data_IF_259615694285
#
_entry.id   IF_259615694285
#
_cell.length_a   1.000
_cell.length_b   1.000
_cell.length_c   1.000
_cell.angle_alpha   90.00
_cell.angle_beta   90.00
_cell.angle_gamma   90.00
#
_symmetry.space_group_name_H-M   'P 1'
#
loop_
_entity.id
_entity.type
_entity.pdbx_description
1 polymer ?
#
# COMPACT_ATOMS: atom_id res chain seq x y z
N UNK A 1 9.73 -22.56 -4.61
CA UNK A 1 8.28 -22.75 -4.74
C UNK A 1 8.19 -23.53 -5.97
N UNK A 2 9.00 -23.81 -6.91
CA UNK A 2 9.25 -24.13 -8.32
C UNK A 2 8.28 -25.87 -8.36
N UNK A 3 8.34 -26.58 -7.56
CA UNK A 3 7.46 -27.97 -7.35
C UNK A 3 6.31 -27.83 -7.02
N UNK A 4 5.49 -26.86 -6.38
CA UNK A 4 4.21 -26.38 -5.47
C UNK A 4 3.75 -25.68 -6.53
N UNK A 5 4.65 -25.63 -7.31
CA UNK A 5 4.00 -24.28 -8.64
C UNK A 5 3.92 -25.40 -9.98
N UNK A 6 4.33 -25.93 -10.35
CA UNK A 6 4.62 -27.04 -11.44
C UNK A 6 3.17 -27.90 -10.73
N UNK A 7 2.87 -28.51 -9.44
CA UNK A 7 1.66 -28.66 -9.49
C UNK A 7 0.60 -28.50 -9.00
N UNK A 8 0.41 -26.91 -9.41
CA UNK A 8 -0.73 -26.22 -9.50
C UNK A 8 -1.20 -25.82 -10.87
N UNK A 9 -1.00 -25.83 -12.30
CA UNK A 9 -0.87 -25.24 -13.51
C UNK A 9 -1.74 -24.49 -13.91
N UNK A 10 -3.96 -25.26 -13.29
CA UNK A 10 -4.57 -24.05 -13.11
C UNK A 10 -4.45 -22.60 -12.55
N UNK A 11 -3.97 -22.27 -11.95
CA UNK A 11 -3.24 -21.66 -11.32
C UNK A 11 -2.61 -20.83 -11.88
N UNK A 12 -1.37 -21.15 -11.90
CA UNK A 12 0.39 -20.67 -12.30
C UNK A 12 0.17 -20.49 -14.03
N UNK A 13 1.00 -19.67 -14.43
CA UNK A 13 1.51 -19.73 -16.06
C UNK A 13 2.88 -20.54 -15.88
N UNK A 14 2.60 -21.84 -15.84
CA UNK A 14 3.58 -23.08 -16.31
C UNK A 14 3.45 -23.41 -18.08
N UNK A 15 4.78 -24.07 -18.14
CA UNK A 15 5.16 -24.38 -19.97
C UNK A 15 4.46 -26.36 -20.24
N UNK A 16 4.72 -26.01 -21.42
CA UNK A 16 4.55 -27.76 -21.66
C UNK A 16 5.35 -28.73 -20.87
N UNK A 17 6.47 -28.23 -20.06
CA UNK A 17 7.71 -28.66 -19.00
C UNK A 17 7.11 -28.61 -18.02
N UNK A 18 5.81 -28.13 -17.77
CA UNK A 18 5.36 -27.97 -16.33
C UNK A 18 5.99 -26.82 -15.40
N UNK A 19 7.26 -26.08 -15.74
CA UNK A 19 7.83 -25.19 -15.02
C UNK A 19 7.30 -23.80 -15.24
N UNK A 20 7.40 -22.85 -14.18
CA UNK A 20 6.99 -21.74 -14.09
C UNK A 20 7.73 -20.62 -15.42
N UNK A 21 6.49 -20.47 -15.91
CA UNK A 21 6.88 -19.59 -17.26
C UNK A 21 6.88 -18.03 -16.64
N UNK A 22 8.19 -17.25 -15.36
CA UNK A 22 7.80 -16.33 -14.81
C UNK A 22 8.35 -15.35 -15.92
N UNK A 23 7.50 -13.65 -15.82
CA UNK A 23 8.01 -12.91 -17.14
C UNK A 23 8.16 -11.58 -15.99
N UNK A 24 9.11 -11.25 -15.66
CA UNK A 24 8.99 -9.49 -15.16
C UNK A 24 7.86 -8.25 -16.01
N UNK A 25 8.74 -8.41 -16.86
CA UNK A 25 7.78 -7.34 -17.92
C UNK A 25 6.33 -7.13 -17.98
N UNK A 26 6.31 -8.75 -18.19
CA UNK A 26 4.22 -8.55 -18.43
C UNK A 26 3.60 -8.58 -17.36
N UNK A 27 4.33 -9.32 -16.14
CA UNK A 27 3.66 -9.12 -15.04
C UNK A 27 4.09 -7.72 -14.44
N UNK A 28 4.58 -7.16 -14.29
CA UNK A 28 4.75 -5.49 -13.98
C UNK A 28 3.72 -4.52 -14.98
N UNK A 29 3.48 -4.87 -16.33
CA UNK A 29 2.98 -4.41 -17.57
C UNK A 29 0.93 -4.80 -16.81
N UNK A 30 0.75 -5.80 -16.21
CA UNK A 30 -0.34 -6.51 -15.83
C UNK A 30 -0.77 -5.80 -14.60
N UNK A 31 0.34 -5.61 -13.30
CA UNK A 31 0.12 -4.78 -11.95
C UNK A 31 0.04 -3.57 -12.54
N UNK A 32 0.13 -2.86 -13.30
CA UNK A 32 -0.13 -1.62 -13.89
C UNK A 32 -1.52 -1.32 -14.48
N UNK A 33 -2.21 -2.03 -15.36
CA UNK A 33 -3.08 -1.79 -15.96
C UNK A 33 -4.14 -2.58 -16.06
N UNK A 34 -3.90 -3.72 -15.78
CA UNK A 34 -4.86 -5.09 -15.23
C UNK A 34 -5.41 -5.53 -14.04
N UNK A 35 -4.69 -5.16 -12.74
CA UNK A 35 -5.55 -5.21 -11.51
C UNK A 35 -5.95 -4.12 -10.74
N UNK A 36 -6.68 -4.09 -10.19
CA UNK A 36 -7.71 -3.01 -9.48
C UNK A 36 -6.90 -2.15 -8.29
N UNK A 37 -5.47 -3.09 -7.64
CA UNK A 37 -4.89 -2.71 -6.55
C UNK A 37 -3.87 -3.31 -5.96
N UNK A 38 -2.94 -1.91 -5.68
CA UNK A 38 -1.64 -2.60 -4.94
C UNK A 38 -1.56 -1.87 -3.65
N UNK A 39 -0.65 -2.71 -3.20
CA UNK A 39 -0.65 -2.20 -1.50
C UNK A 39 1.22 -2.81 -1.11
N UNK A 40 1.30 -1.67 -0.77
CA UNK A 40 2.71 -1.89 0.08
C UNK A 40 2.98 -1.08 1.24
N UNK A 41 4.14 -0.87 1.48
CA UNK A 41 4.56 -0.52 2.52
C UNK A 41 6.13 0.39 2.33
N UNK A 42 6.43 1.25 3.32
CA UNK A 42 7.83 1.82 2.95
C UNK A 42 8.04 2.42 4.07
N UNK A 43 9.24 2.99 4.07
CA UNK A 43 9.67 3.63 5.47
C UNK A 43 9.50 4.94 5.41
N UNK A 44 9.33 5.71 4.83
CA UNK A 44 8.87 7.40 5.54
C UNK A 44 7.63 7.80 4.82
N UNK A 45 6.38 8.35 5.27
CA UNK A 45 5.59 8.73 5.23
C UNK A 45 5.98 9.96 5.57
N UNK A 46 5.47 11.56 4.52
CA UNK A 46 5.30 13.07 4.94
C UNK A 46 3.79 13.36 5.38
N UNK A 47 3.36 14.10 5.66
CA UNK A 47 2.15 14.61 5.88
C UNK A 47 1.10 14.73 4.75
N UNK A 48 1.68 14.91 3.71
CA UNK A 48 1.23 14.94 1.95
C UNK A 48 1.14 13.60 1.59
N UNK A 49 1.35 12.94 2.32
CA UNK A 49 1.14 11.29 1.77
C UNK A 49 2.42 10.99 0.89
N UNK A 50 3.59 12.15 0.71
CA UNK A 50 4.49 11.50 0.24
C UNK A 50 5.06 10.18 0.44
N UNK A 51 5.68 9.30 0.13
CA UNK A 51 6.43 7.91 0.36
C UNK A 51 7.86 7.70 0.04
N UNK A 52 9.08 6.87 0.52
CA UNK A 52 10.13 6.78 0.10
C UNK A 52 10.49 5.64 1.01
N UNK A 53 11.25 5.23 0.83
CA UNK A 53 12.45 3.95 0.63
C UNK A 53 13.99 4.58 1.31
N UNK A 54 13.90 5.56 0.27
CA UNK A 54 14.81 6.42 0.45
C UNK A 54 15.52 6.97 2.35
N UNK A 55 16.44 6.67 3.37
CA UNK A 55 16.79 7.40 4.61
C UNK A 55 18.12 7.70 4.60
N UNK A 56 18.50 8.80 5.04
CA UNK A 56 20.26 8.70 5.52
C UNK A 56 20.82 7.94 5.69
N UNK A 57 21.84 8.05 4.64
CA UNK A 57 22.79 6.91 4.61
C UNK A 57 22.74 5.88 4.12
N UNK A 58 21.23 5.79 3.43
CA UNK A 58 20.99 4.33 2.41
C UNK A 58 20.43 4.94 1.54
N UNK A 59 20.93 4.44 0.56
CA UNK A 59 19.76 5.13 -1.08
C UNK A 59 19.19 3.96 -1.54
N UNK A 60 18.16 3.16 -1.12
CA UNK A 60 17.51 2.28 -1.42
C UNK A 60 16.75 2.52 -2.79
N UNK A 61 16.62 1.60 -3.58
CA UNK A 61 15.67 1.52 -4.72
C UNK A 61 14.52 1.03 -4.74
N UNK A 62 13.68 1.55 -5.90
CA UNK A 62 12.24 0.85 -5.57
C UNK A 62 11.52 0.05 -5.92
N UNK A 63 12.59 -0.61 -6.80
CA UNK A 63 11.81 -1.57 -7.57
C UNK A 63 11.00 -1.23 -8.11
N UNK A 64 9.46 -2.38 -7.80
CA UNK A 64 8.48 -2.16 -8.68
C UNK A 64 7.42 -0.99 -7.98
N UNK A 65 7.44 -0.77 -7.07
CA UNK A 65 6.34 0.03 -6.25
C UNK A 65 5.87 1.49 -7.19
N UNK A 66 7.03 1.87 -7.97
CA UNK A 66 6.49 3.11 -9.14
C UNK A 66 5.58 2.74 -9.82
N UNK A 67 5.74 1.68 -10.14
CA UNK A 67 4.59 1.31 -11.31
C UNK A 67 3.39 0.46 -11.04
N UNK A 68 3.65 0.02 -10.20
CA UNK A 68 2.27 -0.22 -9.20
C UNK A 68 1.16 0.62 -8.66
N UNK A 69 2.30 1.30 -7.63
CA UNK A 69 1.69 2.58 -6.75
C UNK A 69 1.48 3.83 -7.40
N UNK A 70 0.67 4.01 -8.80
CA UNK A 70 0.62 5.27 -9.31
C UNK A 70 -1.07 4.68 -10.04
N UNK A 71 -1.60 6.02 -9.97
CA UNK A 71 -3.08 5.69 -10.95
C UNK A 71 -2.82 5.56 -12.62
N UNK A 72 -2.95 4.85 -13.48
CA UNK A 72 -2.37 4.51 -14.44
C UNK A 72 -3.46 5.16 -16.15
N UNK A 73 -3.01 6.49 -15.78
CA UNK A 73 -3.88 7.54 -16.46
C UNK A 73 -4.03 7.06 -17.93
N UNK A 74 -2.67 6.07 -18.12
CA UNK A 74 -3.71 5.27 -19.75
C UNK A 74 -5.24 4.53 -19.80
N UNK A 75 -5.22 3.78 -18.32
CA UNK A 75 -6.07 3.00 -18.38
C UNK A 75 -7.81 3.22 -18.72
N UNK A 76 -8.45 2.56 -19.61
CA UNK A 76 -9.90 2.97 -19.58
C UNK A 76 -11.17 1.89 -19.40
N UNK A 77 -10.10 0.73 -19.52
CA UNK A 77 -11.46 -0.43 -19.13
C UNK A 77 -11.92 -0.18 -17.76
N UNK A 78 -12.92 -0.41 -17.60
CA UNK A 78 -13.87 -0.49 -16.58
C UNK A 78 -13.72 -2.14 -15.57
N UNK A 79 -13.51 -1.65 -14.27
CA UNK A 79 -13.97 -2.79 -12.94
C UNK A 79 -14.55 -2.21 -11.84
N UNK A 80 -15.34 -3.18 -11.41
CA UNK A 80 -15.83 -2.25 -10.42
C UNK A 80 -15.06 -1.76 -9.27
N UNK A 81 -13.97 -2.40 -8.67
CA UNK A 81 -13.32 -1.53 -7.89
C UNK A 81 -12.58 -0.11 -8.60
N UNK A 82 -12.34 0.08 -9.26
CA UNK A 82 -11.70 1.15 -10.33
C UNK A 82 -12.75 2.01 -10.61
N UNK A 83 -13.89 2.12 -10.97
CA UNK A 83 -15.10 2.75 -10.81
C UNK A 83 -15.44 3.26 -9.65
N UNK A 84 -15.28 2.82 -8.71
CA UNK A 84 -15.79 3.00 -7.05
C UNK A 84 -15.05 4.24 -6.59
N UNK A 85 -13.69 4.03 -7.07
CA UNK A 85 -12.76 5.29 -7.13
C UNK A 85 -13.07 6.61 -7.25
N UNK A 86 -14.07 6.67 -8.36
CA UNK A 86 -14.52 7.91 -9.39
C UNK A 86 -14.80 8.93 -8.36
N UNK A 87 -14.85 10.25 -8.40
CA UNK A 87 -15.50 11.19 -7.59
C UNK A 87 -16.42 11.50 -8.31
N UNK A 88 -17.57 11.88 -7.11
CA UNK A 88 -18.91 12.51 -7.35
C UNK A 88 -18.66 13.70 -8.28
N UNK A 89 -19.74 13.73 -9.19
CA UNK A 89 -19.59 15.21 -10.08
C UNK A 89 -21.14 15.75 -9.78
N UNK A 90 -20.86 17.03 -10.18
CA UNK A 90 -22.32 17.98 -9.86
C UNK A 90 -23.25 17.67 -11.08
N UNK A 91 -22.87 16.84 -12.10
CA UNK A 91 -24.44 16.49 -12.82
C UNK A 91 -23.80 15.19 -14.08
N UNK A 92 -24.50 14.82 -14.38
CA UNK A 92 -24.19 13.57 -15.82
C UNK A 92 -23.51 13.39 -17.08
N UNK A 93 -23.06 14.38 -17.03
CA UNK A 93 -22.17 14.85 -18.25
C UNK A 93 -20.72 14.85 -17.85
N UNK A 94 -20.55 15.33 -16.51
CA UNK A 94 -19.03 15.64 -15.73
C UNK A 94 -19.13 14.11 -15.15
N UNK A 95 -19.90 13.53 -14.63
CA UNK A 95 -19.90 11.86 -14.20
C UNK A 95 -19.28 11.08 -15.26
N UNK A 96 -19.47 11.46 -16.43
CA UNK A 96 -19.37 10.42 -17.85
C UNK A 96 -17.75 10.97 -18.01
N UNK A 97 -17.40 12.02 -18.31
CA UNK A 97 -15.94 12.88 -18.30
C UNK A 97 -15.57 11.97 -16.98
N UNK A 98 -16.05 11.92 -16.01
CA UNK A 98 -14.83 11.96 -14.92
C UNK A 98 -14.54 9.73 -14.84
N UNK A 99 -13.09 9.58 -14.56
CA UNK A 99 -12.55 8.42 -14.67
C UNK A 99 -12.85 8.02 -13.64
N UNK A 100 -12.40 6.48 -13.13
CA UNK A 100 -11.85 6.27 -11.85
C UNK A 100 -10.75 6.36 -12.04
N UNK A 101 -9.96 5.18 -10.41
CA UNK A 101 -8.89 5.01 -10.67
C UNK A 101 -8.53 3.70 -9.66
N UNK A 102 -7.06 3.57 -10.12
CA UNK A 102 -6.62 2.20 -9.49
C UNK A 102 -6.35 2.33 -7.93
N UNK A 103 -6.53 1.26 -7.12
CA UNK A 103 -6.32 1.34 -5.95
C UNK A 103 -4.89 1.29 -5.52
N UNK A 104 -4.07 2.39 -4.61
CA UNK A 104 -3.19 2.69 -4.14
C UNK A 104 -2.73 2.84 -2.59
N UNK A 105 -2.98 1.63 -1.91
CA UNK A 105 -2.70 1.46 -1.18
C UNK A 105 -1.45 1.40 -0.12
N UNK A 106 -1.06 2.75 0.95
CA UNK A 106 -0.04 2.45 1.67
C UNK A 106 -0.44 2.01 2.77
N UNK A 107 0.52 0.86 3.44
CA UNK A 107 0.27 0.19 4.98
C UNK A 107 1.29 -0.18 5.29
N UNK A 108 1.71 0.53 6.38
CA UNK A 108 2.38 1.17 7.23
C UNK A 108 2.14 1.05 8.69
N UNK A 109 2.82 0.98 9.88
CA UNK A 109 3.09 0.83 11.08
C UNK A 109 3.09 2.82 11.22
N UNK A 110 2.83 2.79 12.03
CA UNK A 110 3.28 4.25 12.43
C UNK A 110 4.25 4.60 13.17
N UNK A 111 5.00 3.31 13.84
CA UNK A 111 6.40 3.09 13.87
C UNK A 111 7.31 2.46 13.37
N UNK A 112 8.42 2.12 13.08
CA UNK A 112 9.25 0.90 12.58
C UNK A 112 9.65 0.42 13.62
N UNK A 113 10.03 -0.61 13.61
CA UNK A 113 11.39 -1.91 14.61
C UNK A 113 12.30 -0.30 15.11
N UNK A 114 12.38 -0.44 16.31
CA UNK A 114 13.28 0.21 16.71
C UNK A 114 12.61 1.65 16.85
N UNK A 115 11.61 2.29 17.26
CA UNK A 115 10.82 3.06 17.61
C UNK A 115 10.97 4.17 16.72
N UNK A 116 11.38 3.89 15.43
CA UNK A 116 11.79 5.76 14.54
C UNK A 116 10.02 5.99 13.86
N UNK A 117 9.47 7.25 13.70
CA UNK A 117 8.30 7.04 13.39
C UNK A 117 8.56 7.13 11.81
N UNK A 118 7.15 6.39 11.70
CA UNK A 118 7.32 6.23 9.94
C UNK A 118 6.52 7.53 9.22
N UNK A 119 5.73 8.26 9.99
CA UNK A 119 5.32 8.75 9.14
C UNK A 119 6.46 10.56 9.93
N UNK A 120 6.40 11.04 9.12
CA UNK A 120 7.66 12.41 9.35
C UNK A 120 7.35 14.23 8.57
N UNK A 121 7.77 14.80 9.59
CA UNK A 121 7.90 16.60 8.91
C UNK A 121 8.18 16.38 7.46
N UNK A 122 9.52 15.70 7.44
CA UNK A 122 10.14 16.14 6.20
C UNK A 122 10.80 14.67 5.78
N UNK A 123 10.37 14.20 4.44
CA UNK A 123 11.38 12.40 3.59
C UNK A 123 12.54 13.07 3.87
N UNK A 124 13.33 11.69 4.78
CA UNK A 124 15.02 12.04 4.61
C UNK A 124 15.65 11.81 3.13
N UNK A 125 14.68 11.28 2.42
CA UNK A 125 14.80 11.61 0.69
C UNK A 125 15.08 13.11 -0.14
N UNK A 126 14.69 14.10 0.60
CA UNK A 126 14.61 15.20 0.48
C UNK A 126 16.40 15.86 0.59
N UNK A 127 16.90 15.57 1.81
CA UNK A 127 18.36 15.87 2.17
C UNK A 127 19.02 14.96 1.24
N UNK A 128 18.95 14.02 1.27
CA UNK A 128 19.75 13.16 0.27
C UNK A 128 19.95 13.08 -1.12
N UNK A 129 18.66 14.29 -2.03
CA UNK A 129 18.80 14.51 -3.19
C UNK A 129 19.33 15.71 -3.05
N UNK A 130 19.40 16.57 -2.34
CA UNK A 130 20.49 18.18 -1.99
C UNK A 130 21.79 17.29 -2.01
N UNK A 131 22.20 16.37 -1.41
CA UNK A 131 23.50 16.03 -1.19
C UNK A 131 24.23 14.84 -2.14
N UNK A 132 23.42 14.39 -2.88
CA UNK A 132 23.53 13.91 -4.44
C UNK A 132 23.30 14.27 -5.49
N UNK A 133 22.86 15.59 -5.54
CA UNK A 133 23.09 16.34 -6.53
C UNK A 133 21.35 15.94 -7.88
N UNK A 134 20.77 15.31 -7.08
CA UNK A 134 19.49 14.96 -7.51
C UNK A 134 18.66 15.77 -7.73
N UNK A 135 17.70 15.95 -9.04
CA UNK A 135 17.12 17.35 -9.61
C UNK A 135 15.97 16.87 -8.74
N UNK A 136 15.03 15.80 -8.07
CA UNK A 136 14.38 15.76 -7.50
C UNK A 136 14.79 14.43 -6.13
N UNK A 137 13.72 14.93 -5.07
CA UNK A 137 13.62 13.93 -4.01
C UNK A 137 13.16 12.73 -4.43
N UNK A 138 14.12 11.54 -4.18
CA UNK A 138 13.57 10.17 -4.46
C UNK A 138 12.48 9.56 -3.57
N UNK A 139 11.17 10.01 -4.08
CA UNK A 139 9.81 9.69 -3.88
C UNK A 139 9.60 8.11 -5.05
N UNK A 140 8.81 7.26 -3.55
CA UNK A 140 8.79 5.86 -4.11
C UNK A 140 7.31 5.90 -4.80
N UNK A 141 6.14 6.53 -3.86
CA UNK A 141 5.30 6.94 -4.53
C UNK A 141 4.35 8.14 -4.06
N UNK A 142 4.17 9.14 -4.93
CA UNK A 142 4.05 10.22 -4.71
C UNK A 142 2.64 10.07 -3.88
N UNK A 143 1.92 11.28 -2.78
CA UNK A 143 1.46 11.24 -1.98
C UNK A 143 -0.47 11.41 -3.03
N UNK A 144 -0.27 12.15 -4.24
CA UNK A 144 -1.55 12.39 -4.96
C UNK A 144 -2.08 10.86 -5.47
N UNK A 145 -1.27 9.99 -5.75
CA UNK A 145 -1.44 8.83 -6.13
C UNK A 145 -2.06 7.51 -5.15
N UNK A 146 -1.83 8.00 -4.27
CA UNK A 146 -2.19 7.01 -3.30
C UNK A 146 -3.61 7.36 -2.60
N UNK A 147 -4.79 6.02 -2.67
CA UNK A 147 -5.71 6.42 -2.57
C UNK A 147 -6.07 5.80 -1.22
N UNK A 148 -5.91 5.25 -0.24
CA UNK A 148 -5.53 4.52 0.91
C UNK A 148 -3.99 4.71 1.84
N UNK A 149 -4.49 5.22 2.87
CA UNK A 149 -3.53 5.05 3.79
C UNK A 149 -4.05 4.51 5.25
N UNK A 150 -3.33 3.10 5.67
CA UNK A 150 -3.86 1.77 6.31
C UNK A 150 -2.56 2.15 7.14
N UNK A 151 -3.04 2.42 8.43
CA UNK A 151 -1.71 1.90 9.56
C UNK A 151 -3.26 1.28 11.01
N UNK A 152 -2.16 0.79 12.21
CA UNK A 152 -3.02 -0.08 13.15
C UNK A 152 -4.04 0.81 13.79
N UNK A 153 -4.20 1.93 13.53
CA UNK A 153 -4.83 3.69 13.98
C UNK A 153 -6.13 3.42 13.29
N UNK A 154 -6.46 2.96 11.92
CA UNK A 154 -7.00 2.54 10.84
C UNK A 154 -6.72 3.01 9.28
N UNK A 155 -8.04 3.64 8.77
CA UNK A 155 -7.93 3.95 6.88
C UNK A 155 -8.39 5.23 7.16
N UNK A 156 -7.36 5.85 6.37
CA UNK A 156 -7.48 7.27 5.82
C UNK A 156 -7.94 6.99 4.20
N UNK A 157 -9.25 7.50 3.83
CA UNK A 157 -9.58 7.03 2.03
C UNK A 157 -9.38 8.14 1.80
N UNK A 158 -8.21 8.64 1.12
CA UNK A 158 -7.18 9.61 0.19
C UNK A 158 -8.07 9.98 -0.97
N UNK A 159 -8.34 9.23 -1.11
CA UNK A 159 -9.12 9.05 -2.65
C UNK A 159 -10.34 10.31 -2.62
N UNK A 160 -11.21 10.39 -1.56
CA UNK A 160 -12.50 11.23 -1.23
C UNK A 160 -11.55 12.41 -0.75
N UNK A 161 -10.25 12.96 -0.50
CA UNK A 161 -10.07 14.41 -0.07
C UNK A 161 -10.73 15.00 -1.03
N UNK A 162 -11.16 16.45 -0.67
CA UNK A 162 -11.63 17.37 -1.33
C UNK A 162 -10.56 18.64 -1.19
N UNK A 163 -9.49 18.64 -0.80
CA UNK A 163 -8.20 19.53 -0.70
C UNK A 163 -6.98 18.67 -0.10
N UNK A 164 -6.26 19.52 -0.70
CA UNK A 164 -4.79 18.82 0.24
C UNK A 164 -4.69 19.26 1.83
N UNK A 165 -5.59 19.72 2.15
CA UNK A 165 -5.59 20.52 4.06
C UNK A 165 -6.48 18.94 4.01
N UNK A 166 -7.53 18.33 4.03
CA UNK A 166 -8.15 17.64 4.20
C UNK A 166 -7.48 16.38 4.01
N UNK A 167 -6.77 16.23 3.02
CA UNK A 167 -6.38 14.85 2.71
C UNK A 167 -5.09 15.25 4.14
N UNK A 168 -4.43 16.24 4.48
CA UNK A 168 -3.20 16.62 5.97
C UNK A 168 -3.86 16.12 6.78
N UNK A 169 -5.36 16.22 7.01
CA UNK A 169 -6.32 16.43 8.38
C UNK A 169 -6.57 14.84 8.25
N UNK A 170 -6.95 14.01 7.63
CA UNK A 170 -7.06 12.44 7.13
C UNK A 170 -5.83 11.23 7.34
N UNK A 171 -4.86 12.17 6.84
CA UNK A 171 -3.62 11.26 7.34
C UNK A 171 -2.95 11.68 8.99
N UNK A 172 -2.97 12.37 9.49
CA UNK A 172 -3.04 12.93 11.09
C UNK A 172 -3.43 12.32 11.64
N UNK A 173 -5.03 11.72 11.37
CA UNK A 173 -5.81 11.19 11.98
C UNK A 173 -5.71 9.38 12.30
N UNK A 174 -4.84 9.37 11.28
CA UNK A 174 -4.17 7.61 11.21
C UNK A 174 -2.80 7.32 11.64
N UNK A 175 -2.24 8.79 11.49
CA UNK A 175 -0.92 8.67 12.12
C UNK A 175 -0.13 8.33 13.87
N UNK A 176 -0.69 7.96 14.37
CA UNK A 176 -0.64 7.60 15.84
C UNK A 176 -0.26 8.77 16.62
N UNK A 177 1.32 8.86 17.44
CA UNK A 177 1.70 9.81 18.17
C UNK A 177 2.94 10.35 17.25
N UNK A 178 2.93 10.42 16.48
CA UNK A 178 4.23 10.43 15.68
C UNK A 178 3.84 11.67 15.39
N UNK A 179 5.01 12.79 15.11
CA UNK A 179 5.16 14.58 14.30
C UNK A 179 3.73 14.88 13.97
N UNK A 180 3.84 14.02 12.79
CA UNK A 180 2.21 14.23 11.80
C UNK A 180 1.04 14.21 12.54
N UNK A 181 0.82 12.91 13.31
CA UNK A 181 0.07 12.27 13.94
C UNK A 181 -0.49 13.35 15.20
N UNK A 182 0.31 13.83 15.82
CA UNK A 182 0.34 14.94 16.74
C UNK A 182 -0.29 16.49 16.48
N UNK A 183 -0.46 16.54 15.15
CA UNK A 183 -1.23 18.00 14.43
C UNK A 183 -2.55 17.57 14.70
N UNK A 184 -2.87 16.11 14.66
CA UNK A 184 -4.70 16.14 14.25
C UNK A 184 -5.06 16.76 15.42
N UNK A 185 -6.73 17.14 15.56
CA UNK A 185 -7.28 17.85 16.45
C UNK A 185 -8.15 16.64 16.32
N UNK A 186 -8.75 16.28 17.86
CA UNK A 186 -9.47 15.58 17.66
C UNK A 186 -11.28 15.51 17.65
N UNK A 187 -11.41 16.95 17.37
CA UNK A 187 -13.19 16.99 16.67
C UNK A 187 -13.04 16.80 15.31
N UNK A 188 -11.92 17.02 14.51
CA UNK A 188 -11.76 16.99 13.15
C UNK A 188 -11.89 15.41 12.84
N UNK A 189 -11.45 14.89 13.88
CA UNK A 189 -11.08 13.05 13.71
C UNK A 189 -12.37 12.67 13.62
N UNK A 190 -13.19 12.84 14.62
CA UNK A 190 -14.70 12.82 15.00
C UNK A 190 -15.22 12.89 13.76
N UNK A 191 -15.70 14.39 13.29
CA UNK A 191 -16.28 14.28 11.85
C UNK A 191 -15.88 13.58 10.80
N UNK A 192 -14.43 13.46 10.78
CA UNK A 192 -13.83 12.69 9.54
C UNK A 192 -14.10 11.04 9.31
N UNK A 193 -14.38 10.72 10.51
CA UNK A 193 -15.07 9.37 10.90
C UNK A 193 -16.42 9.62 10.61
N UNK A 194 -17.05 10.16 11.26
CA UNK A 194 -18.53 10.52 10.80
C UNK A 194 -19.11 10.66 9.50
N UNK A 195 -17.97 10.60 8.45
CA UNK A 195 -18.11 11.26 7.12
C UNK A 195 -17.87 9.84 6.81
N UNK A 196 -17.12 8.92 6.87
CA UNK A 196 -16.73 8.18 6.62
C UNK A 196 -15.50 8.65 5.48
N UNK A 197 -14.71 9.24 6.09
CA UNK A 197 -13.09 10.08 5.31
C UNK A 197 -11.97 9.56 6.24
N UNK A 198 -11.97 8.52 7.19
CA UNK A 198 -11.10 7.83 8.04
C UNK A 198 -12.35 6.66 8.46
N UNK A 199 -11.88 5.36 8.74
CA UNK A 199 -12.29 4.09 9.37
C UNK A 199 -11.74 3.56 10.29
N UNK A 200 -11.46 3.88 11.76
CA UNK A 200 -10.78 3.28 12.77
C UNK A 200 -11.48 1.55 12.77
N UNK A 201 -10.67 0.70 13.15
CA UNK A 201 -11.17 -0.64 13.56
C UNK A 201 -12.62 -0.91 14.26
N UNK A 202 -12.59 0.18 15.29
CA UNK A 202 -14.08 -0.17 15.55
C UNK A 202 -15.03 0.59 14.38
N UNK A 203 -15.09 1.57 13.61
CA UNK A 203 -15.89 1.53 12.32
C UNK A 203 -15.79 0.64 11.39
N UNK A 204 -15.54 -0.36 11.16
CA UNK A 204 -15.30 -1.60 10.39
C UNK A 204 -16.09 -2.29 11.73
N UNK A 205 -16.32 -2.66 12.55
CA UNK A 205 -16.61 -3.75 13.76
C UNK A 205 -15.30 -4.52 14.10
N UNK A 206 -14.28 -4.09 13.51
CA UNK A 206 -13.32 -5.05 14.27
C UNK A 206 -12.41 -4.68 15.82
N UNK A 207 -12.33 -5.43 16.65
CA UNK A 207 -11.99 -5.19 17.70
C UNK A 207 -10.88 -5.64 17.82
N UNK A 208 -9.69 -4.62 18.52
CA UNK A 208 -8.00 -4.80 18.26
C UNK A 208 -7.61 -6.24 18.69
N UNK A 209 -8.31 -6.51 19.92
CA UNK A 209 -7.91 -8.12 20.51
C UNK A 209 -8.10 -8.64 20.10
N UNK A 210 -9.06 -8.82 19.12
CA UNK A 210 -9.38 -10.18 18.01
C UNK A 210 -7.76 -10.85 16.81
N UNK A 211 -7.21 -9.60 17.02
CA UNK A 211 -6.10 -9.43 16.01
C UNK A 211 -5.07 -10.13 16.42
N UNK A 212 -4.99 -11.00 16.92
CA UNK A 212 -3.86 -12.06 17.09
C UNK A 212 -3.30 -13.13 16.34
N UNK A 213 -2.35 -13.95 16.07
CA UNK A 213 -1.54 -14.80 15.55
C UNK A 213 -2.34 -16.26 15.64
N UNK A 214 -3.28 -16.20 16.08
CA UNK A 214 -4.26 -17.35 15.67
C UNK A 214 -5.50 -17.24 14.65
N UNK A 215 -5.43 -15.70 13.75
CA UNK A 215 -6.07 -15.77 12.67
C UNK A 215 -5.28 -16.04 11.55
N UNK A 216 -3.63 -16.21 11.53
CA UNK A 216 -2.61 -16.92 10.60
C UNK A 216 -3.16 -18.29 10.11
N UNK A 217 -3.57 -18.52 8.72
CA UNK A 217 -3.73 -20.05 8.81
C UNK A 217 -2.58 -20.77 8.76
N UNK A 218 -1.09 -20.42 8.57
CA UNK A 218 0.15 -20.97 9.02
C UNK A 218 0.97 -19.98 9.87
N UNK A 219 1.00 -20.24 10.91
CA UNK A 219 2.43 -20.06 12.10
C UNK A 219 3.32 -19.80 11.89
N UNK A 220 3.96 -20.71 11.27
CA UNK A 220 5.37 -20.46 11.32
C UNK A 220 5.37 -21.58 9.18
N UNK A 221 7.16 -22.00 9.32
CA UNK A 221 7.64 -22.61 7.70
C UNK A 221 6.87 -23.85 7.43
N UNK A 222 7.25 -24.65 8.96
CA UNK A 222 6.71 -26.03 8.60
C UNK A 222 5.03 -26.18 8.62
N UNK A 223 3.98 -25.12 9.08
CA UNK A 223 2.61 -25.24 8.32
C UNK A 223 2.72 -24.87 7.11
N UNK A 224 3.41 -24.10 6.27
CA UNK A 224 3.45 -23.29 4.87
C UNK A 224 4.05 -25.04 4.10
N UNK A 225 4.65 -25.67 4.60
CA UNK A 225 5.27 -27.35 4.03
C UNK A 225 4.07 -27.96 4.02
N UNK A 226 3.47 -27.93 5.26
CA UNK A 226 2.40 -28.81 5.26
C UNK A 226 0.93 -28.50 4.66
N UNK A 227 0.52 -26.89 4.25
CA UNK A 227 -0.31 -26.88 3.79
C UNK A 227 0.37 -27.01 2.25
N UNK A 228 1.46 -27.11 1.65
CA UNK A 228 2.03 -27.37 0.11
C UNK A 228 1.82 -28.98 0.20
N UNK A 229 1.56 -29.91 0.82
CA UNK A 229 1.20 -30.80 0.92
C UNK A 229 3.23 -31.85 0.67
N UNK A 230 4.11 -30.81 1.29
CA UNK A 230 5.41 -30.87 0.96
C UNK A 230 6.38 -30.57 0.23
N UNK A 231 5.48 -29.76 -0.98
CA UNK A 231 6.23 -29.25 -2.54
C UNK A 231 6.75 -28.04 -2.00
N UNK A 232 6.64 -27.44 -1.23
CA UNK A 232 7.48 -26.00 -0.57
C UNK A 232 7.95 -26.73 0.15
N UNK A 233 9.66 -26.35 -0.62
CA UNK A 233 11.21 -26.81 -0.06
C UNK A 233 11.46 -25.41 0.42
N UNK A 234 11.62 -25.42 1.25
CA UNK A 234 11.97 -23.66 1.90
C UNK A 234 13.71 -23.51 1.75
N UNK A 235 14.43 -22.64 1.63
CA UNK A 235 15.61 -22.38 1.33
C UNK A 235 16.13 -23.03 2.88
N UNK A 236 17.41 -23.42 3.05
CA UNK A 236 18.08 -23.22 4.14
C UNK A 236 18.35 -22.97 5.75
N UNK A 237 18.35 -21.42 4.84
CA UNK A 237 17.96 -20.09 5.97
C UNK A 237 16.26 -19.89 6.50
N UNK A 238 15.35 -20.93 6.25
CA UNK A 238 14.10 -21.38 6.82
C UNK A 238 13.90 -22.28 7.24
N UNK A 239 15.04 -23.23 7.25
CA UNK A 239 14.23 -24.64 7.52
C UNK A 239 14.71 -24.56 9.25
N UNK A 240 13.87 -24.96 9.96
CA UNK A 240 14.27 -25.55 11.64
C UNK A 240 14.27 -26.64 11.56
N UNK A 241 15.12 -27.69 10.76
CA UNK A 241 15.04 -29.14 11.21
C UNK A 241 16.13 -29.69 10.04
#
# INVERSE_FOLDING_TARGET
MEKYVAARPDIFFTGRDDSLRSNRMMCQLAGQYAVDLFIGATLQVDGSGHSSTVTKGRLAGFGGAPNMGHDPRGRRHATPAWMDMRPAQANETDTFLARGKKLVVQMVETFQEGGKPTFVNTLDAVDVAKKAGMPLAPIMIYGDDVTHLLTEDGIAYLYKASSLQERQDMIAAVAGVTDIGLYHHPKTTERLRREGLVAFPEDLGIRRTDATRELLAAKNIADLVTWSDGLYQPPAKFRSW
#
